data_IF_148505052077
#
_entry.id   IF_148505052077
#
_cell.length_a   1.000
_cell.length_b   1.000
_cell.length_c   1.000
_cell.angle_alpha   90.00
_cell.angle_beta   90.00
_cell.angle_gamma   90.00
#
_symmetry.space_group_name_H-M   'P 1'
#
loop_
_entity.id
_entity.type
_entity.pdbx_description
1 polymer ?
#
# COMPACT_ATOMS: atom_id res chain seq x y z
N UNK A 1 3.15 -32.98 12.05
CA UNK A 1 1.72 -32.12 12.23
C UNK A 1 2.30 -30.79 10.76
N UNK A 2 1.76 -30.96 10.05
CA UNK A 2 1.90 -30.09 8.54
C UNK A 2 0.35 -29.03 8.56
N UNK A 3 0.98 -27.81 9.26
CA UNK A 3 -0.10 -26.68 9.23
C UNK A 3 -0.25 -26.24 8.05
N UNK A 4 -1.70 -26.41 7.78
CA UNK A 4 -2.60 -26.26 6.43
C UNK A 4 -2.61 -24.69 6.92
N UNK A 5 -2.20 -24.06 5.51
CA UNK A 5 -2.20 -22.40 5.86
C UNK A 5 -4.13 -22.69 5.50
N UNK A 6 -4.70 -21.90 6.53
CA UNK A 6 -5.97 -21.76 6.15
C UNK A 6 -5.66 -20.47 5.20
N UNK A 7 -6.24 -20.95 3.52
CA UNK A 7 -6.99 -19.44 2.93
C UNK A 7 -7.89 -19.04 3.24
N UNK A 8 -7.87 -17.97 4.35
CA UNK A 8 -8.92 -16.99 4.57
C UNK A 8 -9.07 -16.77 3.29
N UNK A 9 -10.41 -16.72 3.20
CA UNK A 9 -11.09 -16.29 2.18
C UNK A 9 -10.87 -14.98 1.77
N UNK A 10 -9.96 -14.34 1.19
CA UNK A 10 -9.56 -12.80 1.14
C UNK A 10 -10.51 -11.47 0.75
N UNK A 11 -11.17 -11.28 1.62
CA UNK A 11 -12.40 -10.01 1.65
C UNK A 11 -12.31 -9.26 0.46
N UNK A 12 -10.96 -9.00 -0.14
CA UNK A 12 -10.23 -8.80 -1.67
C UNK A 12 -10.22 -9.64 -2.82
N UNK A 13 -11.39 -9.30 -3.74
CA UNK A 13 -10.97 -9.61 -4.93
C UNK A 13 -10.18 -9.64 -6.04
N UNK A 14 -9.07 -10.52 -5.90
CA UNK A 14 -7.87 -9.84 -6.85
C UNK A 14 -7.72 -9.85 -8.53
N UNK A 15 -8.74 -10.12 -9.07
CA UNK A 15 -9.26 -10.36 -10.28
C UNK A 15 -9.99 -9.02 -10.97
N UNK A 16 -10.56 -8.08 -10.14
CA UNK A 16 -10.87 -6.57 -9.83
C UNK A 16 -9.81 -6.15 -10.36
N UNK A 17 -8.53 -5.85 -10.16
CA UNK A 17 -7.55 -5.19 -10.22
C UNK A 17 -6.43 -5.37 -11.37
N UNK A 18 -5.96 -4.64 -11.73
CA UNK A 18 -4.87 -4.05 -13.10
C UNK A 18 -3.83 -3.58 -12.23
N UNK A 19 -2.93 -4.37 -13.11
CA UNK A 19 -1.33 -3.75 -12.34
C UNK A 19 -1.30 -2.08 -12.94
N UNK A 20 -1.27 -1.73 -11.99
CA UNK A 20 -0.94 0.39 -12.12
C UNK A 20 -1.81 0.52 -11.68
N UNK A 21 -3.66 0.05 -11.55
CA UNK A 21 -4.70 0.74 -10.99
C UNK A 21 -4.03 1.45 -9.29
N UNK A 22 -4.75 2.61 -9.16
CA UNK A 22 -4.82 3.18 -8.07
C UNK A 22 -5.38 3.35 -7.25
N UNK A 23 -5.28 2.27 -5.79
CA UNK A 23 -6.29 1.78 -5.02
C UNK A 23 -6.09 3.02 -3.81
N UNK A 24 -7.56 3.92 -3.42
CA UNK A 24 -7.91 4.13 -2.57
C UNK A 24 -8.53 3.70 -0.96
N UNK A 25 -7.98 3.81 -0.06
CA UNK A 25 -8.68 3.15 1.13
C UNK A 25 -9.17 4.38 2.19
N UNK A 26 -10.25 4.96 2.11
CA UNK A 26 -11.07 5.75 3.05
C UNK A 26 -10.76 5.05 4.60
N UNK A 27 -9.82 6.18 4.82
CA UNK A 27 -10.01 5.92 6.54
C UNK A 27 -10.57 7.48 7.26
N UNK A 28 -10.96 7.07 8.83
CA UNK A 28 -11.40 7.92 9.25
C UNK A 28 -10.96 9.12 9.27
N UNK A 29 -9.58 9.15 9.41
CA UNK A 29 -9.21 11.16 9.33
C UNK A 29 -8.52 11.59 7.66
N UNK A 30 -8.30 10.79 6.95
CA UNK A 30 -7.05 10.85 5.52
C UNK A 30 -8.25 9.81 4.66
N UNK A 31 -7.54 9.86 3.58
CA UNK A 31 -7.14 8.36 2.48
C UNK A 31 -6.17 8.16 2.01
N UNK A 32 -5.78 6.69 2.05
CA UNK A 32 -4.62 6.24 2.00
C UNK A 32 -4.51 5.47 0.71
N UNK A 33 -3.56 6.18 -0.18
CA UNK A 33 -3.30 5.70 -1.10
C UNK A 33 -2.15 4.34 -1.48
N UNK A 34 -2.34 3.97 -2.81
CA UNK A 34 -1.04 2.50 -3.35
C UNK A 34 -1.46 2.66 -4.53
N UNK A 35 -0.66 1.76 -5.11
CA UNK A 35 -0.35 1.35 -6.54
C UNK A 35 -0.46 -0.17 -6.53
N UNK A 36 -1.43 -0.65 -7.56
CA UNK A 36 -1.21 -2.19 -7.61
C UNK A 36 -0.02 -2.74 -8.53
N UNK A 37 0.04 -3.32 -8.07
CA UNK A 37 2.12 -4.18 -8.74
C UNK A 37 1.04 -5.48 -9.39
N UNK A 38 0.13 -5.77 -9.10
CA UNK A 38 -0.18 -7.16 -9.65
C UNK A 38 0.32 -8.22 -8.43
N UNK A 39 -0.12 -9.37 -8.27
CA UNK A 39 0.04 -10.55 -7.94
C UNK A 39 -0.15 -10.28 -6.45
N UNK A 40 -0.83 -9.60 -6.11
CA UNK A 40 -1.30 -9.50 -4.33
C UNK A 40 -0.70 -8.72 -3.83
N UNK A 41 0.43 -7.56 -4.64
CA UNK A 41 1.06 -6.14 -4.03
C UNK A 41 0.88 -5.16 -4.75
N UNK A 42 1.06 -4.25 -3.42
CA UNK A 42 0.63 -2.69 -3.14
C UNK A 42 1.66 -2.15 -3.29
N UNK A 43 2.59 -1.11 -3.87
CA UNK A 43 3.25 0.22 -3.54
C UNK A 43 2.40 1.59 -2.83
N UNK A 44 2.94 1.60 -1.19
CA UNK A 44 2.73 3.07 -0.63
C UNK A 44 3.40 3.47 0.02
N UNK A 45 2.87 4.95 0.25
CA UNK A 45 3.85 5.54 1.12
C UNK A 45 3.46 5.35 2.68
N UNK A 46 4.25 4.91 3.29
CA UNK A 46 3.93 5.07 5.41
C UNK A 46 4.60 5.95 5.75
N UNK A 47 4.08 6.69 6.86
CA UNK A 47 5.13 7.63 7.51
C UNK A 47 5.69 6.88 8.41
N UNK A 48 6.57 6.21 7.93
CA UNK A 48 7.51 5.47 9.07
C UNK A 48 8.69 6.16 9.08
N UNK A 49 9.27 6.41 10.81
CA UNK A 49 10.88 7.37 11.17
C UNK A 49 12.23 6.04 10.70
N UNK A 50 11.30 4.85 10.89
CA UNK A 50 13.05 3.67 11.43
C UNK A 50 13.40 3.38 10.25
N UNK A 51 13.34 4.18 8.27
CA UNK A 51 14.39 4.26 7.55
C UNK A 51 15.46 5.30 7.87
N UNK A 52 15.05 6.13 8.43
CA UNK A 52 15.65 7.45 8.85
C UNK A 52 17.05 7.55 9.89
N UNK A 53 16.77 6.33 11.20
CA UNK A 53 17.24 5.96 12.21
C UNK A 53 17.87 4.46 12.26
N UNK A 54 17.52 3.69 11.86
CA UNK A 54 17.69 2.51 11.68
C UNK A 54 18.52 1.63 10.12
N UNK A 55 19.51 1.66 10.23
CA UNK A 55 20.02 0.87 8.57
C UNK A 55 19.81 -1.10 8.65
N UNK A 56 19.18 -1.14 9.27
CA UNK A 56 18.51 -3.14 9.61
C UNK A 56 17.29 -2.96 8.78
N UNK A 57 17.98 -4.11 7.49
CA UNK A 57 16.48 -4.07 6.89
C UNK A 57 15.43 -4.93 7.61
N UNK A 58 15.83 -5.72 8.16
CA UNK A 58 14.83 -6.66 9.31
C UNK A 58 14.20 -6.00 9.72
N UNK A 59 14.33 -5.32 10.57
CA UNK A 59 13.72 -4.40 11.38
C UNK A 59 12.52 -3.37 10.32
N UNK A 60 13.00 -2.92 9.50
CA UNK A 60 12.39 -1.94 8.55
C UNK A 60 10.99 -2.99 8.23
N UNK A 61 11.41 -4.22 7.73
CA UNK A 61 10.87 -5.00 7.12
C UNK A 61 9.59 -5.57 7.80
N UNK A 62 9.18 -5.10 9.07
CA UNK A 62 8.61 -5.52 10.16
C UNK A 62 7.26 -4.65 9.97
N UNK A 63 6.12 -5.37 10.43
CA UNK A 63 4.78 -4.97 10.41
C UNK A 63 5.09 -3.36 11.17
N UNK A 64 3.91 -2.17 10.59
CA UNK A 64 3.94 -0.92 11.49
C UNK A 64 3.53 -0.80 12.75
N UNK A 65 4.21 0.04 14.13
CA UNK A 65 3.47 0.28 15.31
C UNK A 65 3.08 1.77 14.89
N UNK A 66 1.90 2.05 16.17
CA UNK A 66 1.54 3.54 16.15
C UNK A 66 2.51 4.31 16.33
N UNK A 67 3.61 4.31 17.28
CA UNK A 67 3.88 5.15 17.70
C UNK A 67 5.36 5.10 16.69
N UNK A 68 5.60 4.37 15.58
CA UNK A 68 6.53 4.89 14.79
C UNK A 68 5.81 5.21 13.46
N UNK A 69 4.82 5.62 12.85
CA UNK A 69 3.97 6.30 12.29
C UNK A 69 3.44 7.48 13.04
N UNK A 70 3.52 7.67 14.02
CA UNK A 70 3.32 9.68 15.08
C UNK A 70 4.62 10.07 14.65
N UNK A 71 5.65 9.11 15.01
CA UNK A 71 7.07 9.48 15.10
C UNK A 71 7.29 10.20 13.53
N UNK A 72 7.22 9.24 12.53
CA UNK A 72 7.40 9.49 11.12
C UNK A 72 7.02 11.04 10.38
N UNK A 73 5.07 11.00 10.77
CA UNK A 73 4.28 12.19 10.92
C UNK A 73 4.78 13.58 11.42
N UNK A 74 5.58 13.34 13.02
CA UNK A 74 6.01 14.68 13.73
C UNK A 74 7.66 14.95 12.87
N UNK A 75 8.09 14.03 12.56
CA UNK A 75 10.05 14.03 12.15
C UNK A 75 9.33 14.35 10.03
N UNK A 76 8.27 14.15 9.72
CA UNK A 76 8.15 14.39 8.23
C UNK A 76 9.01 13.32 7.63
N UNK A 77 9.20 12.23 8.28
CA UNK A 77 9.69 10.82 7.37
C UNK A 77 8.87 10.46 7.18
N UNK A 78 9.30 9.88 5.70
CA UNK A 78 8.09 8.79 5.23
C UNK A 78 8.68 7.82 4.21
N UNK A 79 8.60 6.43 4.08
CA UNK A 79 9.13 5.50 3.26
C UNK A 79 7.87 4.60 2.22
N UNK A 80 8.39 4.80 1.04
CA UNK A 80 7.08 3.38 0.25
C UNK A 80 7.75 2.01 0.83
N UNK A 81 6.43 1.14 0.56
CA UNK A 81 6.60 -0.10 0.85
C UNK A 81 5.77 -0.76 0.11
N UNK A 82 6.45 -2.11 -0.16
CA UNK A 82 5.19 -3.04 -0.82
C UNK A 82 4.78 -3.95 -0.01
N UNK A 83 3.19 -3.83 0.25
CA UNK A 83 2.60 -4.88 1.67
C UNK A 83 1.41 -5.74 0.75
N UNK A 84 0.88 -6.39 1.27
CA UNK A 84 -0.10 -7.29 0.42
C UNK A 84 -1.67 -6.44 0.60
N UNK A 85 -2.43 -6.81 -0.76
CA UNK A 85 -3.50 -6.04 -0.77
C UNK A 85 -4.30 -6.33 0.77
N UNK A 86 -4.33 -6.96 1.25
CA UNK A 86 -5.06 -7.28 2.26
C UNK A 86 -4.65 -6.37 3.62
N UNK A 87 -2.78 -6.59 4.27
CA UNK A 87 -2.24 -5.65 4.46
C UNK A 87 -2.49 -3.57 4.47
N UNK A 88 -2.34 -3.63 2.80
CA UNK A 88 -2.47 -1.98 2.97
C UNK A 88 -4.16 -1.82 3.17
N UNK A 89 -4.93 -2.80 2.30
CA UNK A 89 -6.52 -1.95 2.93
C UNK A 89 -6.88 -2.22 4.74
N UNK A 90 -6.28 -3.44 5.19
CA UNK A 90 -6.54 -3.38 6.85
C UNK A 90 -8.32 -3.85 7.11
N UNK A 91 -8.75 -4.28 6.84
CA UNK A 91 -10.07 -4.66 6.59
C UNK A 91 -11.39 -3.73 5.61
N UNK A 92 -10.72 -2.51 5.16
CA UNK A 92 -11.17 -1.47 4.84
C UNK A 92 -11.85 -1.86 3.45
N UNK A 93 -12.79 -1.20 2.67
CA UNK A 93 -13.22 -1.19 1.24
C UNK A 93 -12.01 -0.19 0.50
N UNK A 94 -12.26 -1.25 -0.93
CA UNK A 94 -10.96 -0.35 -1.53
C UNK A 94 -11.74 0.43 -2.48
N UNK A 95 -11.29 1.40 -3.27
CA UNK A 95 -11.85 1.93 -4.52
C UNK A 95 -10.62 2.57 -5.43
N UNK A 96 -10.90 2.15 -6.70
CA UNK A 96 -10.21 1.68 -7.81
C UNK A 96 -9.89 3.31 -8.75
N UNK A 97 -9.17 3.60 -9.13
CA UNK A 97 -9.01 4.34 -9.94
C UNK A 97 -10.40 5.81 -9.72
N UNK A 98 -10.32 5.95 -8.69
CA UNK A 98 -11.66 6.81 -8.81
C UNK A 98 -11.04 8.68 -8.51
N UNK A 99 -9.87 8.82 -8.29
CA UNK A 99 -9.36 9.95 -8.60
C UNK A 99 -9.20 10.50 -9.93
N UNK A 100 -8.32 9.20 -10.90
CA UNK A 100 -8.00 9.43 -12.23
C UNK A 100 -9.27 10.42 -12.46
N UNK A 101 -10.76 9.71 -12.20
CA UNK A 101 -12.01 11.05 -12.90
C UNK A 101 -12.00 12.57 -12.38
N UNK A 102 -11.27 12.25 -11.48
CA UNK A 102 -11.34 13.66 -10.99
C UNK A 102 -10.26 14.83 -11.52
N UNK A 103 -9.01 13.95 -12.03
CA UNK A 103 -8.32 14.61 -12.74
C UNK A 103 -8.15 15.26 -14.29
N UNK A 104 -7.79 16.13 -14.55
CA UNK A 104 -8.07 16.97 -16.01
C UNK A 104 -7.41 16.12 -17.16
N UNK A 105 -6.15 15.76 -16.60
CA UNK A 105 -5.26 14.89 -17.56
C UNK A 105 -5.41 13.46 -17.63
N UNK A 106 -5.32 12.80 -18.20
CA UNK A 106 -5.43 11.07 -18.70
C UNK A 106 -4.38 10.71 -17.71
N UNK A 107 -4.52 9.28 -16.97
CA UNK A 107 -3.58 8.57 -16.26
C UNK A 107 -3.08 8.39 -17.64
N UNK A 108 -1.40 7.37 -16.69
CA UNK A 108 -0.30 6.96 -17.50
C UNK A 108 -0.27 5.45 -17.60
N UNK A 109 -0.52 4.84 -18.68
CA UNK A 109 -0.64 3.45 -18.96
C UNK A 109 -0.54 3.07 -17.72
N UNK A 110 -1.41 1.74 -17.17
CA UNK A 110 -0.95 1.21 -16.13
C UNK A 110 0.34 0.21 -15.66
N UNK A 111 1.18 -0.69 -17.10
CA UNK A 111 2.26 -0.50 -16.70
C UNK A 111 3.51 0.27 -16.29
N UNK A 112 3.21 1.54 -17.10
CA UNK A 112 4.07 2.59 -16.69
C UNK A 112 4.01 3.00 -15.07
N UNK A 113 2.79 3.34 -14.61
CA UNK A 113 2.39 3.51 -13.89
C UNK A 113 3.14 2.12 -12.38
N UNK A 114 2.88 1.11 -12.67
CA UNK A 114 3.63 0.07 -12.14
C UNK A 114 4.89 -0.10 -11.95
N UNK A 115 5.73 0.32 -13.05
CA UNK A 115 7.22 -0.08 -12.95
C UNK A 115 8.24 1.40 -12.46
N UNK A 116 6.92 2.93 -12.47
CA UNK A 116 7.73 3.52 -11.65
C UNK A 116 7.50 3.35 -10.30
N UNK A 117 6.03 3.00 -9.54
CA UNK A 117 5.74 2.40 -7.99
C UNK A 117 7.30 1.40 -7.70
N UNK A 118 7.63 0.61 -8.59
CA UNK A 118 8.25 -0.61 -8.22
C UNK A 118 10.15 0.12 -8.08
N UNK A 119 10.22 1.49 -7.96
CA UNK A 119 11.03 1.78 -7.78
C UNK A 119 11.65 3.20 -6.59
#
# INVERSE_FOLDING_TARGET
>A
FAASKKEEDCKYDLSLYKRGDLLEVPRTLFTHFGIYLGNDRVAHLIPDILPAVVKDKSAIAKMVTNNRLLMGVITKEASVRVDSVADFAYGSDILINHMDKACRQPPLDGEEVARRAEK
#
